data_IF_459847901946
#
_entry.id   IF_459847901946
#
_cell.length_a   1.000
_cell.length_b   1.000
_cell.length_c   1.000
_cell.angle_alpha   90.00
_cell.angle_beta   90.00
_cell.angle_gamma   90.00
#
_symmetry.space_group_name_H-M   'P 1'
#
loop_
_entity.id
_entity.type
_entity.pdbx_description
1 polymer ?
#
# COMPACT_ATOMS: atom_id res chain seq x y z
N UNK A 1 -5.32 -2.42 12.69
CA UNK A 1 -3.74 -3.12 11.91
C UNK A 1 -3.79 -3.73 11.73
N UNK A 2 -4.15 -4.44 10.44
CA UNK A 2 -3.34 -6.16 10.02
C UNK A 2 -2.48 -5.72 9.04
N UNK A 3 -1.17 -6.21 8.71
CA UNK A 3 -0.38 -6.15 7.74
C UNK A 3 -0.41 -7.54 7.00
N UNK A 4 -0.25 -7.50 5.99
CA UNK A 4 0.66 -8.82 4.98
C UNK A 4 1.62 -9.44 5.40
N UNK A 5 2.35 -8.94 6.59
CA UNK A 5 4.18 -9.03 7.26
C UNK A 5 4.95 -8.44 6.24
N UNK A 6 5.03 -8.12 5.57
CA UNK A 6 6.02 -7.76 4.16
C UNK A 6 6.14 -5.87 4.55
N UNK A 7 7.44 -5.77 4.91
CA UNK A 7 8.25 -4.28 5.16
C UNK A 7 9.24 -4.49 3.72
N UNK A 8 9.14 -3.22 3.26
CA UNK A 8 10.37 -3.19 2.14
C UNK A 8 10.96 -1.50 2.81
N UNK A 9 12.44 -1.57 2.51
CA UNK A 9 12.83 -0.46 3.08
C UNK A 9 13.07 -0.08 1.39
N UNK A 10 13.03 1.66 1.50
CA UNK A 10 13.46 2.52 0.07
C UNK A 10 15.35 2.54 0.03
N UNK A 11 15.37 2.58 -1.04
CA UNK A 11 17.01 2.38 -1.13
C UNK A 11 17.94 3.39 -0.25
N UNK A 12 17.59 4.57 -0.55
CA UNK A 12 18.54 5.73 0.84
C UNK A 12 17.85 5.26 2.24
N UNK A 13 17.45 4.56 2.73
CA UNK A 13 17.10 3.97 4.00
C UNK A 13 15.82 4.98 4.72
N UNK A 14 15.56 5.65 4.14
CA UNK A 14 14.43 6.66 4.37
C UNK A 14 13.12 6.56 4.68
N UNK A 15 12.42 5.69 4.14
CA UNK A 15 11.40 5.20 3.91
C UNK A 15 11.28 3.51 4.29
N UNK A 16 9.88 3.45 4.81
CA UNK A 16 9.30 1.70 4.53
C UNK A 16 8.30 1.83 3.73
N UNK A 17 7.89 0.96 3.26
CA UNK A 17 6.68 0.82 2.39
C UNK A 17 5.94 -0.43 2.99
N UNK A 18 4.97 -0.08 3.07
CA UNK A 18 4.05 -1.05 4.35
C UNK A 18 2.80 -1.38 3.14
N UNK A 19 2.51 -2.98 3.38
CA UNK A 19 1.20 -3.39 2.89
C UNK A 19 -0.10 -3.06 4.09
N UNK A 20 -0.82 -2.09 4.59
CA UNK A 20 -0.83 -2.51 6.09
C UNK A 20 -2.79 -2.15 5.75
N UNK A 21 -3.73 -3.01 6.25
CA UNK A 21 -4.83 -2.59 6.06
C UNK A 21 -5.45 -1.79 7.54
N UNK A 22 -5.94 -0.25 7.30
CA UNK A 22 -6.25 0.99 7.89
C UNK A 22 -7.97 0.75 8.23
N UNK A 23 -8.46 -0.12 8.05
CA UNK A 23 -9.57 -0.06 8.17
C UNK A 23 -10.82 0.62 7.28
N UNK A 24 -10.27 0.52 6.19
CA UNK A 24 -11.28 1.53 4.69
C UNK A 24 -12.21 0.45 4.36
N UNK A 25 -13.42 0.43 4.53
CA UNK A 25 -14.35 -0.37 3.72
C UNK A 25 -14.06 -0.25 2.33
N UNK A 26 -14.37 -1.24 1.62
CA UNK A 26 -13.74 -0.79 0.29
C UNK A 26 -15.05 -0.82 -0.62
N UNK A 27 -16.45 -1.21 0.18
CA UNK A 27 -17.46 -0.74 -0.89
C UNK A 27 -17.82 -1.79 -1.73
N UNK A 28 -17.11 -3.10 -2.23
CA UNK A 28 -17.24 -3.95 -3.15
C UNK A 28 -18.40 -4.95 -2.60
N UNK A 29 -19.09 -5.33 -3.20
CA UNK A 29 -20.09 -6.38 -3.16
C UNK A 29 -19.70 -7.75 -3.15
N UNK A 30 -18.62 -8.32 -3.51
CA UNK A 30 -18.41 -8.96 -3.79
C UNK A 30 -16.65 -9.58 -2.87
N UNK A 31 -16.48 -8.41 -1.72
CA UNK A 31 -15.46 -8.14 -1.22
C UNK A 31 -15.39 -8.45 0.52
N UNK A 32 -15.83 -9.06 1.35
CA UNK A 32 -15.74 -8.97 3.23
C UNK A 32 -14.77 -8.91 3.35
N UNK A 33 -13.85 -7.38 3.83
CA UNK A 33 -12.37 -7.59 3.91
C UNK A 33 -12.50 -5.86 3.84
N UNK A 34 -11.51 -5.03 5.00
CA UNK A 34 -10.93 -4.00 4.40
C UNK A 34 -10.12 -3.80 3.12
N UNK A 35 -9.78 -2.69 2.61
CA UNK A 35 -9.19 -2.98 1.34
C UNK A 35 -7.35 -2.60 1.10
N UNK A 36 -6.95 -3.19 0.72
CA UNK A 36 -5.51 -3.58 0.83
C UNK A 36 -4.71 -1.98 -0.05
N UNK A 37 -4.13 -1.79 0.39
CA UNK A 37 -3.49 -0.47 0.29
C UNK A 37 -2.16 -0.37 0.71
N UNK A 38 -0.79 0.57 -0.05
CA UNK A 38 0.61 0.33 0.12
C UNK A 38 0.53 1.76 0.77
N UNK A 39 1.41 1.88 1.70
CA UNK A 39 1.56 3.09 2.68
C UNK A 39 3.33 3.30 2.49
N UNK A 40 3.44 4.43 2.16
CA UNK A 40 4.92 5.21 2.93
C UNK A 40 4.98 5.30 3.99
N UNK A 41 5.70 5.12 5.01
CA UNK A 41 6.28 5.70 6.37
C UNK A 41 7.69 6.34 6.19
N UNK A 42 7.74 7.44 6.43
CA UNK A 42 8.86 8.35 6.40
C UNK A 42 9.01 8.51 7.59
N UNK A 43 10.86 7.92 8.59
CA UNK A 43 11.32 7.54 9.21
C UNK A 43 11.51 9.16 9.93
N UNK A 44 12.09 10.07 9.51
CA UNK A 44 12.63 11.18 9.66
C UNK A 44 11.10 12.33 10.37
N UNK A 45 10.52 12.24 9.73
CA UNK A 45 8.96 12.92 9.77
C UNK A 45 8.09 11.81 10.56
N UNK A 46 8.16 10.81 10.91
CA UNK A 46 7.32 10.01 11.42
C UNK A 46 5.90 9.95 10.52
N UNK A 47 5.78 10.19 9.11
CA UNK A 47 4.77 10.46 8.56
C UNK A 47 4.14 8.97 8.37
N UNK A 48 3.25 9.17 7.83
CA UNK A 48 2.42 7.99 6.78
C UNK A 48 1.45 8.49 5.85
N UNK A 49 2.01 8.21 4.77
CA UNK A 49 1.22 8.69 3.20
C UNK A 49 1.14 7.58 2.64
N UNK A 50 -0.58 7.71 1.81
CA UNK A 50 -0.72 6.01 1.40
C UNK A 50 -0.65 6.21 -0.51
N UNK A 51 -0.26 5.49 -0.63
CA UNK A 51 0.51 5.42 -2.55
C UNK A 51 -0.44 4.97 -3.16
N UNK A 52 -1.14 4.02 -2.65
CA UNK A 52 -2.37 3.66 -3.93
C UNK A 52 -3.89 4.68 -3.71
N UNK A 53 -4.45 4.69 -4.90
CA UNK A 53 -5.80 6.25 -4.73
C UNK A 53 -6.70 5.07 -3.96
N UNK A 54 -7.44 5.62 -3.63
CA UNK A 54 -9.10 5.36 -2.84
C UNK A 54 -9.69 3.97 -4.19
N UNK A 55 -9.74 3.11 -4.07
CA UNK A 55 -10.76 1.85 -4.61
C UNK A 55 -9.73 1.28 -5.02
N UNK A 56 -8.42 1.25 -5.46
CA UNK A 56 -7.55 0.63 -5.85
C UNK A 56 -7.00 -0.58 -5.14
N UNK A 57 -6.87 -1.98 -5.28
CA UNK A 57 -6.30 -2.81 -4.87
C UNK A 57 -5.38 -2.65 -4.92
N UNK A 58 -3.97 -2.85 -3.77
CA UNK A 58 -2.61 -2.99 -3.78
C UNK A 58 -1.90 -3.71 -2.73
N UNK A 59 -0.85 -4.55 -3.06
CA UNK A 59 0.10 -5.60 -2.03
C UNK A 59 1.30 -5.83 -2.31
N UNK A 60 1.79 -6.11 -2.24
CA UNK A 60 3.19 -6.86 -2.33
C UNK A 60 4.08 -6.19 -2.98
N UNK A 61 4.32 -4.65 -2.51
CA UNK A 61 5.12 -3.34 -2.89
C UNK A 61 6.91 -3.68 -2.53
N UNK A 62 7.48 -3.60 -3.41
CA UNK A 62 8.89 -2.88 -3.73
C UNK A 62 8.77 -1.95 -3.78
N UNK A 63 10.03 -1.19 -3.43
CA UNK A 63 11.01 -0.35 -3.92
C UNK A 63 11.80 -0.56 -4.93
N UNK A 64 11.59 0.17 -6.38
CA UNK A 64 12.28 -0.52 -7.64
C UNK A 64 13.91 0.82 -7.77
N UNK A 65 13.40 2.36 -6.87
CA UNK A 65 14.56 3.30 -7.23
C UNK A 65 14.08 4.01 -5.57
N UNK A 66 14.63 5.02 -5.42
CA UNK A 66 13.86 6.16 -4.42
C UNK A 66 12.63 6.42 -4.57
N UNK A 67 12.06 6.44 -5.70
CA UNK A 67 11.07 7.39 -6.45
C UNK A 67 9.79 6.28 -6.59
N UNK A 68 10.65 5.36 -7.32
CA UNK A 68 9.55 4.50 -7.53
C UNK A 68 8.99 2.64 -6.57
N UNK A 69 7.67 2.46 -6.73
CA UNK A 69 7.58 1.31 -6.35
C UNK A 69 6.55 0.00 -7.59
N UNK A 70 7.00 -1.08 -7.36
CA UNK A 70 6.67 -1.96 -7.97
C UNK A 70 5.57 -2.42 -7.20
N UNK A 71 4.25 -2.97 -7.54
CA UNK A 71 3.43 -3.77 -6.57
C UNK A 71 2.32 -4.11 -7.84
N UNK A 72 1.39 -5.61 -6.70
CA UNK A 72 0.55 -6.38 -7.03
C UNK A 72 -0.66 -5.33 -7.20
N UNK A 73 -1.93 -5.50 -8.05
CA UNK A 73 -3.05 -4.68 -7.93
C UNK A 73 -3.93 -5.40 -8.52
N UNK A 74 -5.14 -4.99 -8.16
CA UNK A 74 -6.24 -5.55 -8.73
C UNK A 74 -7.32 -4.50 -8.87
N UNK A 75 -7.53 -3.41 -10.47
CA UNK A 75 -7.97 -2.56 -10.76
C UNK A 75 -10.02 -3.42 -11.62
N UNK A 76 -10.89 -2.57 -10.99
CA UNK A 76 -11.65 -3.10 -11.98
C UNK A 76 -11.38 -2.42 -13.10
N UNK A 77 -11.27 -2.84 -14.56
CA UNK A 77 -11.48 -2.34 -15.86
C UNK A 77 -13.08 -2.56 -15.72
N UNK A 78 -13.29 -1.13 -15.97
CA UNK A 78 -15.01 -0.56 -16.55
C UNK A 78 -14.60 -1.19 -17.97
N UNK A 79 -15.05 -2.22 -18.41
CA UNK A 79 -15.44 -2.56 -19.78
C UNK A 79 -16.66 -0.94 -20.46
#
# INVERSE_FOLDING_TARGET
MSGDGRIDVSPDGKRLLLSIDMGEESGRKDWDGPLPALWSFDIGSQKATRLTPKKLFGWDGVWIDNNNILFLSNGWRKE
#
